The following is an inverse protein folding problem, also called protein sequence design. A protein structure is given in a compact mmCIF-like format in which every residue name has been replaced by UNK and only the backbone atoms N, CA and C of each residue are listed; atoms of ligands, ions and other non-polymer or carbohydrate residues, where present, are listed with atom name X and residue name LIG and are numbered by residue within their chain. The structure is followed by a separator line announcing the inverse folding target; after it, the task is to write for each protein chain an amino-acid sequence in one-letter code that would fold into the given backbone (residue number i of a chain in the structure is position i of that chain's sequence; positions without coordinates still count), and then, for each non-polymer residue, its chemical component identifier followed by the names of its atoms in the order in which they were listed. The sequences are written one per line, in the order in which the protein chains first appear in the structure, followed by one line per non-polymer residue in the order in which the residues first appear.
data_IF_268989103695
#
_entry.id   IF_268989103695
#
_cell.length_a   1.000
_cell.length_b   1.000
_cell.length_c   1.000
_cell.angle_alpha   90.00
_cell.angle_beta   90.00
_cell.angle_gamma   90.00
#
_symmetry.space_group_name_H-M   'P 1'
#
loop_
_entity.id
_entity.type
_entity.pdbx_description
1 polymer ?
#
# COMPACT_ATOMS: atom_id res chain seq x y z
N UNK A 1 -26.24 21.47 -50.71
CA UNK A 1 -27.22 22.24 -50.63
C UNK A 1 -27.57 22.54 -49.17
N UNK A 2 -26.53 22.82 -48.17
CA UNK A 2 -26.61 22.79 -47.09
C UNK A 2 -25.48 23.61 -46.16
N UNK A 3 -24.39 24.10 -46.71
CA UNK A 3 -23.79 24.72 -45.83
C UNK A 3 -23.90 26.61 -46.15
N UNK A 4 -24.81 26.44 -47.32
CA UNK A 4 -24.81 28.24 -47.74
C UNK A 4 -26.01 28.66 -47.01
N UNK A 5 -27.21 27.47 -46.78
CA UNK A 5 -27.96 27.78 -45.84
C UNK A 5 -27.57 28.48 -44.30
N UNK A 6 -26.98 27.63 -43.49
CA UNK A 6 -26.65 27.81 -41.96
C UNK A 6 -25.52 28.96 -42.36
N UNK A 7 -24.79 29.14 -42.99
CA UNK A 7 -24.07 30.63 -43.03
C UNK A 7 -25.05 31.78 -43.01
N UNK A 8 -25.94 32.03 -43.70
CA UNK A 8 -27.33 32.87 -43.73
C UNK A 8 -27.77 32.97 -42.44
N UNK A 9 -28.29 31.67 -41.64
CA UNK A 9 -28.77 31.53 -40.67
C UNK A 9 -28.05 32.19 -39.15
N UNK A 10 -26.71 32.39 -39.50
CA UNK A 10 -25.85 32.51 -38.37
C UNK A 10 -25.31 34.46 -38.37
N UNK A 11 -25.85 35.14 -39.20
CA UNK A 11 -25.65 36.56 -39.42
C UNK A 11 -24.02 37.34 -39.01
N UNK A 12 -23.38 35.81 -39.42
CA UNK A 12 -21.49 36.25 -39.68
C UNK A 12 -21.72 37.32 -40.84
N UNK A 13 -20.92 38.31 -40.28
CA UNK A 13 -19.81 39.64 -41.49
C UNK A 13 -19.61 39.02 -42.51
N UNK A 14 -20.03 39.67 -43.86
CA UNK A 14 -19.27 39.29 -45.22
C UNK A 14 -17.62 39.81 -44.42
N UNK A 15 -16.41 39.09 -45.38
CA UNK A 15 -15.26 39.28 -44.77
C UNK A 15 -14.50 40.81 -45.23
N UNK A 16 -15.26 41.78 -45.99
CA UNK A 16 -14.92 42.48 -46.08
C UNK A 16 -15.34 44.01 -45.16
N UNK A 17 -16.65 43.39 -44.39
CA UNK A 17 -17.02 43.88 -43.02
C UNK A 17 -15.71 44.05 -42.28
N UNK A 18 -15.60 42.61 -41.94
CA UNK A 18 -14.68 42.30 -41.30
C UNK A 18 -13.25 42.99 -40.61
N UNK A 19 -12.66 43.05 -42.30
CA UNK A 19 -11.35 43.76 -42.72
C UNK A 19 -11.64 45.67 -42.48
N UNK A 20 -12.99 46.05 -42.79
CA UNK A 20 -13.24 47.29 -42.68
C UNK A 20 -13.03 47.66 -41.30
N UNK A 21 -13.95 46.98 -40.05
CA UNK A 21 -13.75 47.11 -38.45
C UNK A 21 -12.14 47.03 -38.00
N UNK A 22 -11.46 45.79 -38.87
CA UNK A 22 -10.39 45.99 -38.16
C UNK A 22 -9.12 47.53 -38.33
N UNK A 23 -9.26 48.23 -39.50
CA UNK A 23 -8.81 49.54 -39.97
C UNK A 23 -9.38 50.36 -39.44
N UNK A 24 -10.30 50.61 -38.41
CA UNK A 24 -11.16 51.61 -38.09
C UNK A 24 -10.89 52.06 -36.58
N UNK A 25 -10.09 50.46 -35.81
CA UNK A 25 -9.48 50.30 -34.60
C UNK A 25 -8.31 50.86 -34.26
N UNK A 26 -8.09 51.37 -33.33
CA UNK A 26 -6.90 52.08 -32.30
C UNK A 26 -5.65 51.44 -32.24
N UNK A 27 -4.74 51.89 -32.52
CA UNK A 27 -3.36 50.39 -32.42
C UNK A 27 -2.98 49.60 -31.37
N UNK A 28 -3.86 50.29 -29.99
CA UNK A 28 -3.62 49.88 -29.18
C UNK A 28 -4.80 48.52 -28.56
N UNK A 29 -6.11 48.69 -29.57
CA UNK A 29 -6.76 47.53 -29.36
C UNK A 29 -6.62 46.92 -30.36
N UNK A 30 -5.56 46.70 -31.77
CA UNK A 30 -5.26 45.69 -32.60
C UNK A 30 -4.23 44.71 -31.54
N UNK A 31 -3.21 45.49 -31.19
CA UNK A 31 -2.58 44.83 -29.64
C UNK A 31 -3.20 43.88 -28.67
N UNK A 32 -4.05 44.61 -27.98
CA UNK A 32 -5.11 43.73 -27.23
C UNK A 32 -5.68 42.55 -28.10
N UNK A 33 -5.93 42.99 -29.21
CA UNK A 33 -7.03 41.74 -29.37
C UNK A 33 -5.74 39.93 -30.18
N UNK A 34 -4.41 41.11 -30.60
CA UNK A 34 -3.11 40.07 -30.96
C UNK A 34 -2.83 39.61 -29.78
N UNK A 35 -2.72 39.85 -27.98
CA UNK A 35 -2.46 39.28 -27.02
C UNK A 35 -3.10 38.38 -25.97
N UNK A 36 -4.98 38.69 -26.95
CA UNK A 36 -5.61 38.10 -25.95
C UNK A 36 -5.84 36.86 -27.33
N UNK A 37 -5.72 36.76 -28.82
CA UNK A 37 -5.68 35.60 -29.13
C UNK A 37 -4.53 34.44 -29.00
N UNK A 38 -3.36 35.26 -29.13
CA UNK A 38 -1.97 34.28 -28.38
C UNK A 38 -1.93 34.01 -27.29
N UNK A 39 -2.60 34.76 -25.95
CA UNK A 39 -3.02 34.18 -24.94
C UNK A 39 -4.06 32.65 -24.78
N UNK A 40 -5.39 32.86 -25.86
CA UNK A 40 -6.34 31.51 -26.29
C UNK A 40 -5.88 30.67 -26.78
N UNK A 41 -4.87 30.80 -28.10
CA UNK A 41 -4.34 30.04 -28.75
C UNK A 41 -3.19 29.47 -27.79
N UNK A 42 -2.10 30.23 -27.00
CA UNK A 42 -1.43 29.33 -25.87
C UNK A 42 -2.35 28.18 -25.00
N UNK A 43 -3.06 28.78 -24.36
CA UNK A 43 -4.10 27.94 -23.65
C UNK A 43 -4.87 27.10 -24.39
N UNK A 44 -5.29 27.17 -25.58
CA UNK A 44 -6.30 25.72 -26.18
C UNK A 44 -4.36 24.78 -26.45
N UNK A 45 -3.71 25.43 -26.79
CA UNK A 45 -2.34 24.41 -27.19
C UNK A 45 -1.76 24.03 -25.70
N UNK A 46 -1.57 24.41 -24.49
CA UNK A 46 -1.56 23.98 -23.26
C UNK A 46 -2.23 23.68 -22.56
N UNK A 47 -3.84 23.75 -22.62
CA UNK A 47 -4.44 23.47 -21.57
C UNK A 47 -4.19 21.49 -21.59
N UNK A 48 -4.39 20.88 -20.62
CA UNK A 48 -4.52 19.99 -20.08
C UNK A 48 -5.34 19.28 -21.14
N UNK A 49 -5.34 18.35 -21.68
CA UNK A 49 -6.72 17.20 -22.70
C UNK A 49 -7.20 16.48 -21.67
N UNK A 50 -8.45 16.65 -21.38
CA UNK A 50 -9.26 15.71 -20.79
C UNK A 50 -9.15 14.22 -20.86
N UNK A 51 -8.71 13.40 -20.22
CA UNK A 51 -7.92 11.98 -20.03
C UNK A 51 -9.33 11.40 -20.31
N UNK A 52 -9.96 10.97 -21.92
CA UNK A 52 -10.95 9.78 -21.90
C UNK A 52 -11.12 8.71 -21.56
N UNK A 53 -11.87 8.49 -20.21
CA UNK A 53 -11.91 7.63 -19.58
C UNK A 53 -11.70 5.96 -20.16
N UNK A 54 -11.49 4.85 -19.84
CA UNK A 54 -10.73 3.69 -20.29
C UNK A 54 -11.73 2.75 -20.75
N UNK A 55 -13.07 3.29 -19.99
CA UNK A 55 -14.37 2.51 -20.47
C UNK A 55 -15.54 3.66 -20.02
N UNK A 56 -16.98 3.37 -20.20
CA UNK A 56 -18.05 3.92 -19.99
C UNK A 56 -18.72 4.13 -18.82
N UNK A 57 -18.20 5.62 -18.16
CA UNK A 57 -18.39 5.51 -16.71
C UNK A 57 -20.20 4.95 -16.21
N UNK A 58 -21.04 4.71 -17.17
CA UNK A 58 -21.83 4.48 -16.81
C UNK A 58 -22.15 2.85 -16.99
N UNK A 59 -20.87 2.37 -17.15
CA UNK A 59 -21.03 0.72 -17.63
C UNK A 59 -19.34 0.37 -17.13
N UNK A 60 -18.89 0.75 -15.51
CA UNK A 60 -17.57 0.09 -15.95
C UNK A 60 -17.43 -1.48 -15.08
N UNK A 61 -18.74 -1.98 -15.26
CA UNK A 61 -18.47 -3.44 -14.13
C UNK A 61 -19.39 -4.19 -15.17
N UNK A 62 -19.62 -5.64 -15.20
CA UNK A 62 -20.57 -7.06 -15.90
C UNK A 62 -20.35 -7.47 -15.19
N UNK A 63 -21.81 -8.91 -14.87
CA UNK A 63 -22.16 -9.69 -13.93
C UNK A 63 -21.01 -10.63 -14.61
N UNK A 64 -20.44 -11.59 -13.66
CA UNK A 64 -19.99 -12.89 -14.34
C UNK A 64 -20.82 -14.07 -14.08
N UNK A 65 -21.29 -14.66 -14.86
CA UNK A 65 -22.18 -15.33 -15.37
C UNK A 65 -21.89 -16.33 -14.35
N UNK A 66 -22.89 -17.12 -13.91
CA UNK A 66 -22.67 -18.34 -12.82
C UNK A 66 -22.23 -17.92 -11.25
N UNK A 67 -22.08 -16.91 -11.39
CA UNK A 67 -21.32 -16.31 -10.06
C UNK A 67 -23.02 -14.90 -9.29
N UNK A 68 -23.28 -15.76 -8.38
CA UNK A 68 -24.64 -14.88 -7.66
C UNK A 68 -24.10 -13.19 -7.74
N UNK A 69 -24.71 -12.37 -8.76
CA UNK A 69 -23.99 -11.10 -8.61
C UNK A 69 -22.73 -10.35 -8.58
N UNK A 70 -21.90 -11.57 -8.69
CA UNK A 70 -20.45 -11.15 -8.56
C UNK A 70 -20.28 -10.66 -10.18
N UNK A 71 -19.59 -9.14 -9.97
CA UNK A 71 -19.28 -8.72 -11.08
C UNK A 71 -17.70 -7.81 -11.42
N UNK A 72 -17.24 -7.96 -12.35
CA UNK A 72 -15.62 -7.53 -12.88
C UNK A 72 -15.50 -6.68 -13.51
N UNK A 73 -14.76 -6.10 -13.77
CA UNK A 73 -14.19 -4.27 -14.29
C UNK A 73 -14.33 -5.09 -15.93
N UNK A 74 -15.30 -4.43 -16.85
CA UNK A 74 -15.14 -4.11 -18.07
C UNK A 74 -13.71 -3.90 -19.01
N UNK A 75 -12.45 -3.62 -18.47
CA UNK A 75 -11.60 -3.00 -18.37
C UNK A 75 -10.66 -4.76 -18.68
N UNK A 76 -10.06 -5.27 -19.37
CA UNK A 76 -10.01 -6.38 -19.61
C UNK A 76 -10.15 -7.19 -20.74
N UNK A 77 -9.22 -7.71 -21.34
CA UNK A 77 -8.69 -8.19 -22.52
C UNK A 77 -9.97 -9.98 -22.92
N UNK A 78 -9.75 -10.69 -21.45
CA UNK A 78 -10.52 -11.84 -21.24
C UNK A 78 -11.51 -12.15 -20.35
N UNK A 79 -12.62 -13.05 -20.61
CA UNK A 79 -13.20 -13.78 -19.42
C UNK A 79 -12.50 -14.21 -18.31
N UNK A 80 -11.55 -14.65 -17.94
CA UNK A 80 -10.38 -14.87 -17.23
C UNK A 80 -10.23 -14.10 -15.86
N UNK A 81 -10.36 -14.35 -14.76
CA UNK A 81 -9.98 -13.04 -13.70
C UNK A 81 -8.25 -12.58 -14.05
N UNK A 82 -8.11 -11.57 -13.61
CA UNK A 82 -6.41 -11.43 -13.45
C UNK A 82 -6.21 -11.98 -12.28
N UNK A 83 -5.07 -12.79 -11.81
CA UNK A 83 -4.87 -13.04 -10.40
C UNK A 83 -3.29 -12.25 -10.45
N UNK A 84 -2.52 -12.24 -11.54
CA UNK A 84 -1.30 -11.56 -11.45
C UNK A 84 -1.00 -10.97 -12.56
N UNK A 85 -0.23 -9.87 -13.17
CA UNK A 85 0.07 -8.78 -13.90
C UNK A 85 1.42 -9.29 -14.31
N UNK A 86 2.31 -10.16 -13.71
CA UNK A 86 3.89 -10.21 -14.11
C UNK A 86 4.11 -12.09 -13.38
N UNK A 87 4.54 -12.35 -14.53
CA UNK A 87 4.30 -14.09 -14.17
C UNK A 87 5.78 -14.50 -12.92
N UNK A 88 6.48 -13.48 -12.89
CA UNK A 88 7.59 -13.60 -11.56
C UNK A 88 7.16 -13.03 -10.51
N UNK A 89 5.95 -12.81 -10.08
CA UNK A 89 5.58 -12.10 -9.16
C UNK A 89 4.06 -11.91 -8.95
N UNK A 90 4.41 -13.64 -8.00
CA UNK A 90 2.58 -14.10 -7.30
C UNK A 90 2.49 -14.26 -6.01
N UNK A 91 3.53 -13.54 -5.63
CA UNK A 91 3.55 -13.49 -3.97
C UNK A 91 4.01 -12.23 -3.48
N UNK A 92 3.68 -11.59 -3.05
CA UNK A 92 4.62 -10.24 -1.88
C UNK A 92 5.64 -10.36 -1.66
N UNK A 93 6.32 -11.49 -1.11
CA UNK A 93 7.75 -12.23 -1.42
C UNK A 93 8.77 -11.89 -3.04
N UNK A 94 7.69 -12.36 -4.09
CA UNK A 94 8.48 -12.72 -5.39
C UNK A 94 8.16 -10.51 -5.91
N UNK A 95 7.21 -10.10 -5.50
CA UNK A 95 6.63 -8.86 -5.72
C UNK A 95 8.18 -7.61 -5.50
N UNK A 96 8.27 -7.70 -4.02
CA UNK A 96 9.33 -7.69 -3.88
C UNK A 96 10.85 -7.43 -4.12
N UNK A 97 11.43 -8.86 -4.64
CA UNK A 97 12.33 -9.31 -5.24
C UNK A 97 12.21 -8.69 -6.71
N UNK A 98 11.26 -8.82 -7.60
CA UNK A 98 11.28 -8.18 -8.83
C UNK A 98 11.24 -6.70 -8.75
N UNK A 99 11.03 -5.95 -7.35
CA UNK A 99 10.85 -4.80 -7.37
C UNK A 99 12.81 -4.42 -6.95
N UNK A 100 13.50 -4.98 -6.38
CA UNK A 100 15.28 -5.36 -6.01
C UNK A 100 15.40 -5.11 -7.35
N UNK A 101 15.07 -6.53 -8.09
CA UNK A 101 15.74 -6.59 -9.58
C UNK A 101 15.85 -5.31 -10.56
N UNK A 102 14.54 -4.88 -11.02
CA UNK A 102 14.40 -4.00 -11.63
C UNK A 102 14.85 -2.80 -11.52
N UNK A 103 14.85 -2.24 -9.97
CA UNK A 103 15.49 -0.77 -9.66
C UNK A 103 16.96 -1.09 -9.36
N UNK A 104 17.86 -2.17 -9.56
CA UNK A 104 19.13 -2.22 -9.71
C UNK A 104 19.63 -1.64 -8.31
N UNK A 105 18.85 -1.98 -7.40
CA UNK A 105 19.04 -1.61 -5.36
C UNK A 105 18.72 -0.34 -5.33
N UNK A 106 18.31 0.78 -6.31
CA UNK A 106 17.51 2.16 -6.20
C UNK A 106 16.43 2.13 -4.26
N UNK A 107 16.30 3.63 -4.20
CA UNK A 107 15.15 3.84 -2.92
C UNK A 107 14.14 2.84 -3.09
N UNK A 108 13.71 2.41 -1.74
CA UNK A 108 13.00 1.10 -1.53
C UNK A 108 12.18 1.93 -0.87
N UNK A 109 12.17 2.38 0.53
CA UNK A 109 11.21 2.76 1.71
C UNK A 109 11.78 4.20 2.14
N UNK A 110 11.00 5.34 1.32
CA UNK A 110 11.02 6.42 2.18
C UNK A 110 10.19 6.82 3.13
N UNK A 111 10.94 7.88 3.94
CA UNK A 111 10.04 8.44 5.28
C UNK A 111 11.14 9.66 5.82
N UNK A 112 10.33 10.53 6.05
CA UNK A 112 11.04 11.82 6.60
C UNK A 112 10.12 12.54 7.59
N UNK A 113 10.38 13.35 8.78
CA UNK A 113 10.43 14.06 9.64
C UNK A 113 9.35 15.62 8.66
N UNK A 114 8.92 15.61 9.67
CA UNK A 114 8.04 16.68 9.04
C UNK A 114 9.30 17.76 8.43
N UNK A 115 8.49 18.45 7.52
CA UNK A 115 9.38 19.99 6.71
C UNK A 115 10.71 19.52 6.91
N UNK A 116 11.22 18.05 6.60
CA UNK A 116 12.68 17.43 6.17
C UNK A 116 12.39 16.85 4.74
N UNK A 117 13.54 16.71 4.14
CA UNK A 117 13.39 16.06 2.96
C UNK A 117 13.38 13.83 3.03
N UNK A 118 13.22 13.54 2.29
CA UNK A 118 12.89 12.04 2.22
C UNK A 118 14.43 11.47 2.44
N UNK A 119 14.69 10.58 3.82
CA UNK A 119 15.16 9.80 3.18
C UNK A 119 14.95 8.37 2.94
N UNK A 120 16.02 7.61 2.55
CA UNK A 120 15.29 6.22 1.70
C UNK A 120 16.29 5.24 2.52
N UNK A 121 15.76 3.97 2.17
CA UNK A 121 16.02 2.73 2.52
C UNK A 121 16.15 2.02 1.22
N UNK A 122 17.30 1.77 0.96
CA UNK A 122 17.68 0.74 -0.70
C UNK A 122 17.41 -0.52 -0.52
N UNK A 123 16.46 -1.13 -1.53
CA UNK A 123 16.08 -2.73 -1.81
C UNK A 123 16.92 -3.59 -1.38
N UNK A 124 18.36 -3.48 -0.97
CA UNK A 124 18.97 -4.27 0.07
C UNK A 124 19.42 -4.11 1.21
N UNK A 125 19.31 -2.95 1.57
CA UNK A 125 19.17 -2.53 2.72
C UNK A 125 17.82 -3.41 3.61
N UNK A 126 16.59 -2.97 3.48
CA UNK A 126 15.57 -3.44 2.88
C UNK A 126 15.01 -4.98 3.41
N UNK A 127 15.59 -5.58 2.52
CA UNK A 127 15.94 -6.86 2.33
C UNK A 127 16.73 -8.01 3.52
N UNK A 128 18.31 -6.96 3.74
CA UNK A 128 19.41 -7.49 4.61
C UNK A 128 18.46 -7.16 5.95
N UNK A 129 17.48 -6.58 6.16
CA UNK A 129 17.08 -5.89 7.77
C UNK A 129 15.83 -7.08 7.68
N UNK A 130 15.24 -7.32 6.62
CA UNK A 130 14.09 -8.36 6.42
C UNK A 130 14.63 -9.86 6.62
N UNK A 131 15.57 -10.33 6.57
CA UNK A 131 15.55 -11.58 6.60
C UNK A 131 16.89 -11.87 7.71
N UNK A 132 17.44 -10.66 8.23
CA UNK A 132 17.61 -10.59 9.59
C UNK A 132 16.92 -10.56 10.87
N UNK A 133 16.03 -9.96 10.77
CA UNK A 133 14.64 -10.22 11.82
C UNK A 133 14.11 -10.87 11.77
N UNK A 134 13.58 -11.93 10.64
CA UNK A 134 13.17 -13.28 10.44
C UNK A 134 13.47 -14.12 10.56
N UNK A 135 14.89 -14.39 10.43
CA UNK A 135 16.41 -15.15 11.21
C UNK A 135 16.06 -15.08 12.79
N UNK A 136 16.02 -13.59 13.25
CA UNK A 136 16.41 -13.55 14.51
C UNK A 136 14.72 -14.25 15.67
N UNK A 137 13.35 -13.82 14.45
CA UNK A 137 12.29 -14.54 15.38
C UNK A 137 12.47 -16.19 14.98
N UNK A 138 12.73 -16.89 14.09
CA UNK A 138 13.11 -18.07 13.91
C UNK A 138 13.81 -18.81 15.11
N UNK A 139 14.95 -17.95 15.15
CA UNK A 139 16.19 -18.34 16.68
C UNK A 139 14.94 -18.17 17.77
N UNK A 140 14.42 -17.41 18.13
CA UNK A 140 13.60 -16.82 18.72
C UNK A 140 12.28 -18.27 19.23
N UNK A 141 11.92 -18.91 18.49
CA UNK A 141 10.89 -19.81 18.54
C UNK A 141 10.08 -20.04 17.43
N UNK A 142 9.82 -19.05 16.97
CA UNK A 142 9.02 -19.00 15.89
C UNK A 142 9.03 -19.73 14.56
N UNK A 143 8.16 -20.53 13.69
CA UNK A 143 8.19 -21.24 12.99
C UNK A 143 7.80 -20.56 11.49
N UNK A 144 8.85 -21.08 10.17
CA UNK A 144 8.44 -21.10 9.21
C UNK A 144 7.38 -21.09 8.38
N UNK A 145 6.18 -20.75 8.98
CA UNK A 145 4.67 -21.44 8.67
C UNK A 145 3.44 -20.32 8.74
N UNK A 146 2.36 -20.71 7.48
CA UNK A 146 1.41 -19.95 7.57
C UNK A 146 0.44 -19.95 8.82
N UNK A 147 0.94 -20.35 9.66
CA UNK A 147 0.69 -21.30 10.79
C UNK A 147 1.30 -20.38 11.88
N UNK A 148 2.07 -19.28 11.72
CA UNK A 148 2.36 -18.89 12.87
C UNK A 148 2.42 -17.62 12.58
N UNK A 149 1.16 -16.71 13.37
CA UNK A 149 0.91 -15.44 13.47
C UNK A 149 1.83 -14.26 13.99
N UNK A 150 1.73 -13.10 13.61
CA UNK A 150 3.28 -12.03 13.89
C UNK A 150 2.19 -10.90 13.98
N UNK A 151 1.92 -10.65 15.11
CA UNK A 151 1.19 -8.97 15.39
C UNK A 151 2.25 -8.03 15.50
N UNK A 152 1.24 -7.14 14.86
CA UNK A 152 2.25 -5.81 14.67
C UNK A 152 1.71 -4.70 15.08
N UNK A 153 1.62 -3.90 15.96
CA UNK A 153 1.17 -2.65 16.62
C UNK A 153 2.03 -1.33 16.65
N UNK A 154 2.11 -0.94 15.00
CA UNK A 154 2.77 0.19 15.01
C UNK A 154 2.53 1.53 14.14
N UNK A 155 2.78 2.73 14.09
CA UNK A 155 1.74 3.50 13.08
C UNK A 155 2.78 3.58 11.69
N UNK A 156 2.57 4.01 10.77
CA UNK A 156 3.21 3.75 9.51
C UNK A 156 4.47 4.50 9.30
N UNK A 157 5.90 3.38 9.23
CA UNK A 157 7.16 3.58 9.42
C UNK A 157 7.38 2.78 8.11
N UNK A 158 9.23 2.77 8.34
CA UNK A 158 9.62 1.61 7.27
C UNK A 158 10.25 0.29 7.85
N UNK A 159 10.02 0.53 9.32
CA UNK A 159 10.05 -1.20 10.70
C UNK A 159 9.09 -1.60 10.50
N UNK A 160 7.83 -1.41 9.81
CA UNK A 160 6.61 -2.12 9.37
C UNK A 160 6.48 -2.75 8.36
N UNK A 161 6.65 -1.68 6.95
CA UNK A 161 6.88 -3.20 6.22
C UNK A 161 8.21 -4.09 6.12
N UNK A 162 9.39 -3.70 6.85
CA UNK A 162 10.66 -4.70 7.41
C UNK A 162 9.40 -5.89 7.87
N UNK A 163 9.12 -5.28 8.89
CA UNK A 163 8.24 -6.49 9.87
C UNK A 163 7.48 -7.95 9.02
N UNK A 164 6.34 -6.79 8.15
CA UNK A 164 5.80 -7.60 6.86
C UNK A 164 6.92 -8.66 6.00
N UNK A 165 7.73 -7.50 5.65
CA UNK A 165 8.66 -8.67 4.82
C UNK A 165 9.45 -9.52 5.48
N UNK A 166 10.18 -9.35 6.97
CA UNK A 166 10.85 -10.60 7.18
C UNK A 166 9.44 -11.55 7.53
N UNK A 167 8.03 -11.48 7.97
CA UNK A 167 6.83 -12.34 7.79
C UNK A 167 7.13 -13.37 6.61
N UNK A 168 6.98 -12.65 5.61
CA UNK A 168 6.97 -12.76 4.32
C UNK A 168 7.95 -13.76 3.69
N UNK A 169 9.12 -13.56 3.95
CA UNK A 169 10.84 -13.76 3.91
C UNK A 169 10.96 -15.29 4.32
N UNK A 170 9.73 -16.01 5.31
CA UNK A 170 9.59 -17.30 6.32
C UNK A 170 8.44 -17.55 6.30
N UNK A 171 7.40 -17.23 5.49
CA UNK A 171 6.41 -17.77 5.33
C UNK A 171 5.28 -17.76 6.45
N UNK A 172 5.98 -16.71 7.97
CA UNK A 172 4.92 -16.34 8.39
C UNK A 172 3.79 -15.35 7.99
N UNK A 173 2.70 -15.18 9.09
CA UNK A 173 1.71 -14.45 8.78
C UNK A 173 1.67 -13.16 9.32
N UNK A 174 1.31 -11.82 9.32
CA UNK A 174 1.36 -10.71 9.68
C UNK A 174 -0.30 -10.34 9.96
N UNK A 175 -0.11 -10.21 11.56
CA UNK A 175 -1.80 -9.76 11.75
C UNK A 175 -1.68 -8.31 12.55
N UNK A 176 -1.90 -7.30 11.56
CA UNK A 176 -1.92 -5.74 12.11
C UNK A 176 -2.55 -5.56 13.06
N UNK A 177 -2.22 -4.37 14.12
CA UNK A 177 -2.68 -4.09 15.72
C UNK A 177 -3.43 -2.98 15.18
N UNK A 178 -4.51 -2.29 15.08
CA UNK A 178 -4.42 -0.78 14.92
C UNK A 178 -4.87 -0.27 16.24
N UNK A 179 -4.38 1.12 15.75
CA UNK A 179 -4.20 1.72 17.21
C UNK A 179 -5.65 2.64 17.42
N UNK A 180 -6.64 2.46 16.33
CA UNK A 180 -7.63 2.88 16.30
C UNK A 180 -9.17 1.95 17.15
N UNK A 181 -8.48 0.39 17.35
CA UNK A 181 -9.28 -0.46 17.92
C UNK A 181 -9.97 -0.30 19.82
N UNK A 182 -8.77 0.34 20.21
CA UNK A 182 -8.87 0.12 21.42
C UNK A 182 -8.15 -0.81 22.50
N UNK A 183 -7.71 -0.97 23.60
CA UNK A 183 -7.28 -1.81 23.65
C UNK A 183 -8.29 -3.26 24.30
N UNK A 184 -8.91 -3.19 24.43
CA UNK A 184 -10.30 -4.66 24.27
C UNK A 184 -10.09 -5.11 23.23
N UNK A 185 -9.85 -4.93 22.04
CA UNK A 185 -10.20 -4.93 20.79
C UNK A 185 -8.86 -5.91 20.40
N UNK A 186 -7.65 -5.31 20.62
CA UNK A 186 -6.60 -6.02 20.97
C UNK A 186 -6.50 -7.18 21.50
N UNK A 187 -6.83 -7.29 22.64
CA UNK A 187 -6.63 -8.15 23.42
C UNK A 187 -7.34 -8.90 22.68
N UNK A 188 -8.58 -9.42 22.26
CA UNK A 188 -9.50 -9.99 21.51
C UNK A 188 -8.74 -10.28 20.40
N UNK A 189 -7.96 -9.93 19.88
CA UNK A 189 -7.25 -10.07 18.52
C UNK A 189 -6.00 -11.01 19.13
N UNK A 190 -5.17 -10.31 19.56
CA UNK A 190 -3.89 -11.37 20.25
C UNK A 190 -4.55 -12.85 20.61
N UNK A 191 -6.11 -12.79 21.43
CA UNK A 191 -6.01 -14.11 21.59
C UNK A 191 -6.78 -15.33 20.32
N UNK A 192 -7.73 -14.30 19.70
CA UNK A 192 -8.46 -14.94 18.53
C UNK A 192 -7.26 -15.36 17.71
N UNK A 193 -6.27 -15.09 17.07
CA UNK A 193 -4.97 -15.50 16.33
C UNK A 193 -4.08 -16.10 16.88
N UNK A 194 -4.41 -16.26 18.09
CA UNK A 194 -2.97 -17.35 19.02
C UNK A 194 -1.80 -16.35 18.55
N UNK A 195 -1.75 -15.31 18.86
CA UNK A 195 -0.54 -13.92 18.58
C UNK A 195 0.63 -14.17 20.22
N UNK A 196 1.54 -14.98 19.88
CA UNK A 196 2.75 -15.22 21.01
C UNK A 196 4.12 -14.13 20.80
N UNK A 197 4.11 -13.40 19.84
CA UNK A 197 4.87 -12.19 19.54
C UNK A 197 4.43 -11.32 18.78
N UNK A 198 4.50 -10.02 19.62
CA UNK A 198 4.00 -8.62 19.04
C UNK A 198 5.23 -8.23 18.40
N UNK A 199 5.32 -7.05 17.74
CA UNK A 199 5.99 -5.95 17.16
C UNK A 199 5.64 -4.68 17.25
N UNK A 200 5.89 -4.25 18.19
CA UNK A 200 5.16 -2.56 18.68
C UNK A 200 6.33 -1.40 18.27
N UNK A 201 5.86 0.11 17.77
CA UNK A 201 6.23 1.02 17.46
C UNK A 201 7.17 1.73 19.10
N UNK A 202 6.20 1.99 19.30
CA UNK A 202 5.93 2.56 21.05
C UNK A 202 6.12 2.15 22.33
N UNK A 203 6.56 2.49 23.53
CA UNK A 203 6.61 1.28 24.56
C UNK A 203 5.31 1.66 25.33
N UNK A 204 4.73 2.80 25.26
CA UNK A 204 3.51 2.77 25.83
C UNK A 204 2.32 1.69 25.31
N UNK A 205 2.54 1.52 24.06
CA UNK A 205 1.72 -0.06 23.33
C UNK A 205 2.24 -1.30 24.41
N UNK A 206 3.57 -1.49 24.19
CA UNK A 206 3.92 -2.57 25.05
C UNK A 206 3.34 -2.57 26.00
N UNK A 207 3.20 -1.07 27.12
CA UNK A 207 2.52 -1.51 28.26
C UNK A 207 1.15 -1.73 28.11
N UNK A 208 0.35 -1.21 27.43
CA UNK A 208 -1.34 -2.08 26.84
C UNK A 208 -1.23 -3.27 26.82
N UNK A 209 -0.30 -4.02 26.07
CA UNK A 209 -0.03 -5.15 25.73
C UNK A 209 0.21 -6.24 27.17
N UNK A 210 1.22 -5.90 28.04
CA UNK A 210 1.67 -5.76 29.36
C UNK A 210 0.43 -5.78 30.45
N UNK A 211 0.13 -5.04 30.59
CA UNK A 211 -1.67 -4.96 31.36
C UNK A 211 -2.73 -5.87 31.37
N UNK A 212 -2.15 -6.13 29.84
CA UNK A 212 -3.30 -7.72 29.68
C UNK A 212 -3.07 -8.56 29.96
N UNK A 213 -1.53 -8.96 29.70
CA UNK A 213 -0.80 -10.00 30.06
C UNK A 213 -1.08 -10.49 31.97
N UNK A 214 -0.43 -9.29 32.84
CA UNK A 214 -0.63 -9.19 34.25
C UNK A 214 -2.11 -9.74 34.96
N UNK A 215 -2.95 -9.35 33.73
CA UNK A 215 -4.57 -9.38 34.38
C UNK A 215 -5.03 -11.05 33.77
N UNK A 216 -3.79 -11.52 33.23
CA UNK A 216 -3.75 -13.08 32.75
C UNK A 216 -5.41 -12.69 31.64
N UNK A 217 -4.90 -11.81 30.37
CA UNK A 217 -6.49 -12.15 29.61
C UNK A 217 -5.24 -12.37 28.27
N UNK A 218 -4.57 -12.12 28.08
CA UNK A 218 -3.60 -12.65 27.01
C UNK A 218 -2.34 -13.74 27.16
N UNK A 219 -2.95 -15.17 27.88
CA UNK A 219 -1.72 -15.83 28.45
C UNK A 219 -0.61 -16.28 26.74
N UNK A 220 -1.28 -15.96 25.76
CA UNK A 220 -0.25 -16.66 24.71
C UNK A 220 1.00 -15.71 24.24
N UNK A 221 0.75 -14.56 25.07
CA UNK A 221 1.96 -13.59 24.24
C UNK A 221 3.18 -14.05 25.36
N UNK A 222 4.24 -13.96 24.36
CA UNK A 222 5.41 -14.13 25.33
C UNK A 222 6.45 -13.49 24.88
N UNK A 223 6.52 -12.56 23.47
CA UNK A 223 7.36 -12.20 23.49
C UNK A 223 6.82 -10.44 22.85
N UNK A 224 7.17 -9.05 23.39
CA UNK A 224 7.55 -8.00 22.62
C UNK A 224 8.69 -7.72 21.80
N UNK A 225 8.67 -7.19 21.09
CA UNK A 225 9.82 -6.48 20.48
C UNK A 225 9.63 -4.72 19.97
N UNK A 226 10.44 -4.37 20.35
CA UNK A 226 9.82 -2.44 20.24
C UNK A 226 10.81 -1.32 19.07
N UNK A 227 10.22 -1.16 18.33
CA UNK A 227 11.69 -0.21 17.74
C UNK A 227 11.54 0.58 18.15
N UNK A 228 10.93 1.69 19.03
CA UNK A 228 11.72 2.36 19.68
C UNK A 228 12.57 2.27 20.93
N UNK A 229 13.72 3.01 21.07
CA UNK A 229 14.18 2.75 22.19
C UNK A 229 13.08 2.67 23.39
N UNK A 230 13.50 2.38 24.80
CA UNK A 230 13.10 1.55 26.06
C UNK A 230 14.05 1.69 26.86
N UNK A 231 13.19 2.18 28.46
CA UNK A 231 14.03 2.09 29.62
C UNK A 231 13.72 0.44 30.51
N UNK A 232 15.14 -0.25 30.79
CA UNK A 232 15.13 -0.86 31.21
C UNK A 232 14.38 -1.69 31.90
N UNK A 233 13.42 -0.82 33.14
CA UNK A 233 12.21 -1.21 33.84
C UNK A 233 10.91 -1.82 32.93
N UNK A 234 10.75 -1.42 31.55
CA UNK A 234 9.70 -2.27 30.84
C UNK A 234 10.59 -3.75 30.64
N UNK A 235 11.88 -3.79 30.28
CA UNK A 235 12.46 -5.24 30.50
C UNK A 235 11.67 -5.84 31.65
N UNK A 236 12.41 -5.25 32.97
CA UNK A 236 11.78 -6.56 34.09
C UNK A 236 10.52 -6.57 34.23
N UNK A 237 9.44 -5.71 33.87
CA UNK A 237 8.23 -6.35 33.89
C UNK A 237 7.86 -7.11 32.93
N UNK A 238 8.53 -7.03 31.85
CA UNK A 238 8.04 -8.07 30.88
C UNK A 238 8.56 -9.56 31.45
N UNK A 239 9.80 -9.83 32.36
CA UNK A 239 10.13 -10.71 32.77
C UNK A 239 9.43 -11.18 33.86
N UNK A 240 9.08 -10.34 34.95
CA UNK A 240 7.97 -10.73 35.64
C UNK A 240 6.53 -11.71 35.80
N UNK A 241 6.14 -10.95 34.85
CA UNK A 241 4.93 -11.93 33.74
C UNK A 241 5.56 -13.02 32.40
N UNK A 242 6.58 -13.00 32.47
CA UNK A 242 6.94 -14.33 31.91
C UNK A 242 7.17 -13.72 29.99
N UNK A 243 7.25 -12.43 30.10
CA UNK A 243 7.64 -11.72 28.65
C UNK A 243 8.41 -11.40 28.39
N UNK A 244 9.97 -11.65 27.19
CA UNK A 244 10.43 -11.57 26.75
C UNK A 244 10.32 -9.95 26.07
N UNK A 245 10.80 -8.87 26.37
CA UNK A 245 11.02 -7.56 25.88
C UNK A 245 12.52 -7.25 25.77
N UNK A 246 12.71 -6.83 23.97
CA UNK A 246 13.80 -6.64 23.27
C UNK A 246 13.48 -5.77 22.23
N UNK A 247 14.76 -4.59 21.89
CA UNK A 247 14.55 -3.96 21.15
C UNK A 247 14.64 -4.69 19.18
N UNK A 248 13.98 -4.21 18.23
CA UNK A 248 14.17 -5.08 16.93
C UNK A 248 15.61 -4.81 16.70
N UNK A 249 16.15 -4.03 16.96
CA UNK A 249 17.90 -4.00 16.34
C UNK A 249 18.21 -5.04 17.07
N UNK A 250 18.09 -5.68 18.11
CA UNK A 250 18.94 -6.57 18.75
C UNK A 250 18.45 -8.17 17.91
N UNK A 251 17.06 -8.16 17.74
CA UNK A 251 16.38 -9.13 17.13
C UNK A 251 17.03 -9.52 15.76
N UNK A 252 17.05 -7.69 15.24
CA UNK A 252 18.12 -8.35 13.65
C UNK A 252 19.28 -8.92 14.00
N UNK A 253 20.23 -8.19 14.79
CA UNK A 253 21.66 -8.70 15.30
C UNK A 253 21.48 -10.48 15.41
N UNK A 254 20.80 -10.73 16.22
CA UNK A 254 20.80 -12.42 16.88
C UNK A 254 20.27 -12.71 15.35
N UNK A 255 19.68 -12.37 14.43
CA UNK A 255 19.05 -13.17 13.28
C UNK A 255 20.39 -12.94 11.72
N UNK A 256 21.45 -11.68 11.95
CA UNK A 256 22.79 -11.72 11.65
C UNK A 256 23.75 -12.42 11.51
N UNK A 257 23.75 -13.37 13.14
CA UNK A 257 24.55 -13.86 13.66
C UNK A 257 24.01 -15.29 13.48
N UNK A 258 22.77 -15.96 13.15
CA UNK A 258 22.21 -16.92 12.88
C UNK A 258 20.85 -17.15 11.56
N UNK A 259 22.10 -16.55 10.03
CA UNK A 259 21.03 -16.69 8.91
C UNK A 259 20.22 -17.79 8.84
N UNK A 260 18.78 -17.81 8.64
CA UNK A 260 18.01 -18.84 8.11
C UNK A 260 18.15 -18.62 6.79
N UNK A 261 17.58 -19.79 6.50
CA UNK A 261 17.49 -19.99 4.80
C UNK A 261 15.91 -19.28 4.44
N UNK A 262 15.95 -18.48 3.63
CA UNK A 262 14.34 -17.94 3.09
C UNK A 262 13.79 -19.12 2.89
N UNK A 263 12.54 -19.41 3.04
CA UNK A 263 11.42 -20.06 3.11
C UNK A 263 10.16 -19.31 2.68
N UNK A 264 10.43 -18.87 1.25
CA UNK A 264 9.15 -18.27 0.49
C UNK A 264 7.80 -18.88 0.90
N UNK A 265 6.88 -17.41 0.73
CA UNK A 265 5.52 -18.27 0.73
C UNK A 265 4.70 -18.78 -1.10
N UNK A 266 3.64 -19.54 -1.57
CA UNK A 266 3.06 -20.04 -2.53
C UNK A 266 1.85 -18.97 -2.43
N UNK A 267 1.34 -18.52 -3.67
CA UNK A 267 0.38 -17.77 -3.74
C UNK A 267 -1.15 -17.80 -3.24
N UNK A 268 -1.09 -19.45 -2.79
CA UNK A 268 -2.37 -19.73 -1.51
C UNK A 268 -2.04 -19.71 -0.15
N UNK A 269 -1.26 -19.56 0.28
CA UNK A 269 -1.09 -19.41 1.69
C UNK A 269 -1.02 -18.08 2.30
N UNK A 270 -1.44 -17.75 3.10
CA UNK A 270 -1.92 -16.70 3.87
C UNK A 270 -0.77 -15.81 3.92
N UNK A 271 -0.92 -14.07 3.60
CA UNK A 271 -0.07 -13.28 3.68
C UNK A 271 -0.39 -12.32 5.09
N UNK A 272 -1.92 -11.88 5.39
CA UNK A 272 -2.16 -10.97 6.41
C UNK A 272 -3.14 -11.61 6.74
N UNK A 273 -3.86 -10.91 7.99
CA UNK A 273 -5.15 -10.59 8.39
C UNK A 273 -5.45 -9.91 9.09
N UNK A 274 -6.36 -8.87 8.67
CA UNK A 274 -7.06 -7.71 8.91
C UNK A 274 -7.90 -7.88 9.57
N UNK A 275 -8.23 -7.72 10.84
CA UNK A 275 -9.14 -7.30 11.83
C UNK A 275 -10.19 -6.24 11.55
N UNK A 276 -11.44 -6.10 11.75
CA UNK A 276 -12.41 -4.89 11.34
C UNK A 276 -12.78 -4.89 12.02
N UNK A 277 -13.21 -3.70 12.98
CA UNK A 277 -14.28 -3.70 13.92
C UNK A 277 -15.49 -4.22 13.90
N UNK A 278 -16.19 -4.43 12.62
CA UNK A 278 -17.03 -4.80 12.33
C UNK A 278 -18.66 -4.68 12.57
N UNK A 279 -19.53 -4.55 11.95
CA UNK A 279 -20.94 -4.24 12.44
C UNK A 279 -21.43 -4.54 13.29
N UNK A 280 -21.35 -5.83 13.80
CA UNK A 280 -22.07 -6.94 15.13
C UNK A 280 -20.96 -7.03 16.36
N UNK A 281 -20.20 -6.67 16.79
CA UNK A 281 -19.22 -6.56 18.18
C UNK A 281 -17.81 -6.61 17.43
N UNK A 282 -17.76 -7.96 17.90
CA UNK A 282 -16.02 -8.34 18.32
C UNK A 282 -15.22 -8.17 17.07
N UNK A 283 -14.00 -7.55 16.76
CA UNK A 283 -13.37 -8.14 15.48
C UNK A 283 -13.33 -9.00 14.95
N UNK A 284 -13.83 -9.08 13.52
CA UNK A 284 -13.20 -10.20 12.86
C UNK A 284 -12.59 -10.02 11.47
N UNK A 285 -11.23 -11.10 11.61
CA UNK A 285 -10.10 -11.05 10.77
C UNK A 285 -10.47 -11.58 9.13
N UNK A 286 -10.17 -10.52 8.48
CA UNK A 286 -9.88 -10.92 6.66
C UNK A 286 -9.07 -11.30 6.28
N UNK A 287 -9.01 -12.52 6.42
CA UNK A 287 -7.78 -13.39 5.74
C UNK A 287 -7.13 -13.36 4.30
N UNK A 288 -6.33 -12.72 3.87
CA UNK A 288 -5.70 -12.68 2.47
C UNK A 288 -4.68 -13.12 2.44
N UNK A 289 -4.73 -14.14 1.23
CA UNK A 289 -3.40 -14.93 0.53
C UNK A 289 -2.66 -14.07 -0.22
N UNK A 290 -1.43 -14.45 -0.20
CA UNK A 290 -0.42 -14.17 -1.30
C UNK A 290 -1.14 -13.13 -2.22
N UNK A 291 -1.83 -14.57 -3.43
CA UNK A 291 -2.29 -14.30 -4.81
C UNK A 291 -3.57 -12.99 -4.38
N UNK A 292 -4.19 -13.15 -3.38
CA UNK A 292 -5.07 -11.80 -3.48
C UNK A 292 -5.04 -10.45 -3.40
N UNK A 293 -3.86 -10.48 -2.66
CA UNK A 293 -3.13 -9.36 -2.51
C UNK A 293 -2.60 -8.96 -3.77
N UNK A 294 -2.19 -9.42 -4.34
CA UNK A 294 -1.43 -9.72 -5.68
C UNK A 294 -2.07 -9.67 -7.27
N UNK A 295 -3.22 -10.11 -6.61
CA UNK A 295 -4.79 -9.57 -7.72
C UNK A 295 -5.01 -8.41 -7.69
N UNK A 296 -5.18 -7.78 -6.61
CA UNK A 296 -5.45 -6.28 -6.05
C UNK A 296 -4.12 -5.78 -7.08
N UNK A 297 -3.01 -5.76 -6.51
CA UNK A 297 -1.92 -5.17 -7.34
C UNK A 297 -2.05 -4.96 -8.61
N UNK A 298 -2.73 -5.96 -9.11
CA UNK A 298 -2.58 -5.98 -10.64
C UNK A 298 -3.60 -5.98 -11.22
N UNK A 299 -5.12 -5.37 -10.85
CA UNK A 299 -5.96 -4.70 -11.10
C UNK A 299 -5.85 -2.76 -11.01
N UNK A 300 -5.08 -2.92 -10.09
CA UNK A 300 -4.94 -1.45 -10.39
C UNK A 300 -3.83 -1.25 -11.24
N UNK A 301 -2.58 -1.75 -11.74
CA UNK A 301 -1.39 -1.69 -13.01
C UNK A 301 -2.42 -1.87 -13.89
N UNK A 302 -3.10 -2.87 -14.39
CA UNK A 302 -3.92 -2.99 -15.46
C UNK A 302 -4.79 -1.73 -15.95
N UNK A 303 -5.64 -1.54 -14.78
CA UNK A 303 -6.17 -0.09 -15.08
C UNK A 303 -5.20 1.10 -15.36
N UNK A 304 -4.14 1.25 -14.62
CA UNK A 304 -3.35 2.72 -14.83
C UNK A 304 -2.73 2.54 -15.81
N UNK A 305 -2.02 1.18 -16.35
CA UNK A 305 -1.37 1.08 -17.54
C UNK A 305 -1.99 2.08 -18.64
N UNK A 306 -3.01 1.72 -18.96
CA UNK A 306 -4.02 1.78 -19.97
C UNK A 306 -4.16 3.78 -20.16
N UNK A 307 -4.09 4.26 -18.84
CA UNK A 307 -4.08 6.16 -18.41
C UNK A 307 -2.60 6.66 -18.45
N UNK A 308 -1.57 5.79 -18.69
CA UNK A 308 -0.35 6.74 -18.81
C UNK A 308 0.11 7.00 -20.26
N UNK A 309 0.65 8.02 -20.76
CA UNK A 309 0.86 7.99 -22.29
C UNK A 309 2.43 7.50 -21.81
N UNK A 310 2.86 6.94 -23.25
CA UNK A 310 4.01 6.19 -23.21
C UNK A 310 5.02 7.32 -22.72
N UNK A 311 6.33 6.49 -22.19
CA UNK A 311 7.61 7.58 -21.48
C UNK A 311 8.36 8.05 -22.76
#
# INVERSE_FOLDING_TARGET
MQAQEILRSLRLPEFDDLSQFFRNLPASALVGIGAFAAVVAYWFASRPRAVKPPCDLRMQSEEVEGLAGARRSVIGDSPQLLTHYYDDARTMYEVFRRGFSISENGPCLGFRKPKQPYQWLSYKEVAERAEALGSGLLRQGCKPSTKQFIGVFAQNRPEWIISELACYTYSMVVVPLYDTLGPGAIRYIVNTADISTVICDKPEKARILLDHVERRETPGLSSIILMDPFEKELTERGRRCGVRIQTMQEVEDCGRESRHVPVPPRPEDLSIVCFTSGTTGNPKGAMLTHGNVVADFSGFLKVTEVSRPPL
#
